data_IF_810745680336
#
_entry.id   IF_810745680336
#
_cell.length_a   1.000
_cell.length_b   1.000
_cell.length_c   1.000
_cell.angle_alpha   90.00
_cell.angle_beta   90.00
_cell.angle_gamma   90.00
#
_symmetry.space_group_name_H-M   'P 1'
#
loop_
_entity.id
_entity.type
_entity.pdbx_description
1 polymer ?
#
# COMPACT_ATOMS: atom_id res chain seq x y z
N UNK A 1 -6.53 5.21 34.70
CA UNK A 1 -7.06 4.92 32.73
C UNK A 1 -8.37 5.64 32.57
N UNK A 2 -7.84 6.13 31.58
CA UNK A 2 -9.19 7.18 30.89
C UNK A 2 -10.03 6.08 29.79
N UNK A 3 -11.07 6.09 30.43
CA UNK A 3 -12.62 5.86 29.96
C UNK A 3 -12.39 5.67 28.38
N UNK A 4 -12.37 5.02 27.75
CA UNK A 4 -12.46 4.64 26.36
C UNK A 4 -14.20 4.96 26.07
N UNK A 5 -14.87 5.63 26.20
CA UNK A 5 -16.18 6.05 26.30
C UNK A 5 -16.58 7.33 25.54
N UNK A 6 -15.43 8.21 24.66
CA UNK A 6 -16.04 9.17 23.45
C UNK A 6 -15.39 8.77 22.02
N UNK A 7 -15.43 7.56 21.56
CA UNK A 7 -15.83 7.25 20.90
C UNK A 7 -16.52 8.09 19.92
N UNK A 8 -16.44 9.43 19.19
CA UNK A 8 -17.13 10.60 18.08
C UNK A 8 -17.87 9.10 17.27
N UNK A 9 -19.02 9.01 17.28
CA UNK A 9 -19.93 8.35 16.27
C UNK A 9 -19.02 8.82 14.67
N UNK A 10 -18.27 8.18 13.99
CA UNK A 10 -18.21 7.81 12.62
C UNK A 10 -19.05 7.69 12.15
N UNK A 11 -19.67 8.49 10.98
CA UNK A 11 -20.89 8.10 10.34
C UNK A 11 -20.83 7.32 9.35
N UNK A 12 -21.20 6.13 9.46
CA UNK A 12 -21.79 5.01 8.64
C UNK A 12 -21.50 5.14 7.29
N UNK A 13 -20.12 4.80 6.60
CA UNK A 13 -20.06 5.25 5.04
C UNK A 13 -20.20 3.94 4.36
N UNK A 14 -20.83 4.29 3.36
CA UNK A 14 -21.22 2.87 2.01
C UNK A 14 -20.26 3.27 1.14
N UNK A 15 -19.36 1.52 1.11
CA UNK A 15 -18.26 1.61 0.69
C UNK A 15 -18.79 1.01 -1.01
N UNK A 16 -17.98 1.15 -1.88
CA UNK A 16 -18.27 0.18 -3.06
C UNK A 16 -16.47 -0.97 -3.07
N UNK A 17 -16.33 -1.73 -3.16
CA UNK A 17 -15.20 -2.76 -3.32
C UNK A 17 -15.02 -2.62 -4.77
N UNK A 18 -14.05 -2.78 -5.28
CA UNK A 18 -12.67 -2.83 -6.63
C UNK A 18 -11.97 -4.20 -6.46
N UNK A 19 -12.08 -4.69 -6.53
CA UNK A 19 -11.34 -6.32 -6.43
C UNK A 19 -12.00 -6.99 -5.22
N UNK A 20 -12.31 -8.06 -5.24
CA UNK A 20 -13.03 -9.52 -4.24
C UNK A 20 -12.43 -10.48 -4.01
N UNK A 21 -10.66 -10.07 -4.58
CA UNK A 21 -10.21 -11.04 -3.65
C UNK A 21 -9.65 -10.99 -2.55
N UNK A 22 -8.67 -11.58 -1.82
CA UNK A 22 -8.20 -11.93 -0.29
C UNK A 22 -8.29 -10.40 0.12
N UNK A 23 -8.11 -9.62 -0.05
CA UNK A 23 -7.95 -8.26 0.12
C UNK A 23 -9.31 -7.80 0.38
N UNK A 24 -9.96 -7.81 -0.66
CA UNK A 24 -11.63 -6.95 -0.82
C UNK A 24 -12.29 -7.81 -0.41
N UNK A 25 -11.97 -8.72 0.57
CA UNK A 25 -13.02 -10.11 1.15
C UNK A 25 -12.58 -9.29 2.47
N UNK A 26 -11.38 -9.64 2.86
CA UNK A 26 -11.16 -9.08 4.35
C UNK A 26 -11.44 -7.56 4.49
N UNK A 27 -11.54 -6.64 4.05
CA UNK A 27 -12.30 -5.24 4.07
C UNK A 27 -14.01 -5.50 3.76
N UNK A 28 -14.30 -6.66 3.87
CA UNK A 28 -15.99 -6.43 3.19
C UNK A 28 -16.09 -6.96 4.82
N UNK A 29 -15.30 -7.72 5.30
CA UNK A 29 -15.51 -8.45 6.13
C UNK A 29 -15.22 -7.42 7.62
N UNK A 30 -14.30 -6.90 8.22
CA UNK A 30 -13.88 -5.51 8.73
C UNK A 30 -14.60 -4.11 8.58
N UNK A 31 -15.29 -3.64 7.89
CA UNK A 31 -16.36 -2.64 7.71
C UNK A 31 -17.30 -2.88 8.42
N UNK A 32 -17.98 -4.36 8.61
CA UNK A 32 -19.61 -4.72 9.46
C UNK A 32 -18.93 -4.74 10.74
N UNK A 33 -19.45 -4.36 11.30
CA UNK A 33 -20.58 -3.48 11.36
C UNK A 33 -21.13 -1.93 11.16
N UNK A 34 -19.78 -1.21 11.48
CA UNK A 34 -19.46 0.15 11.57
C UNK A 34 -19.84 0.44 9.67
N UNK A 35 -19.20 0.33 8.89
CA UNK A 35 -19.74 0.68 7.51
C UNK A 35 -20.42 -0.57 6.59
N UNK A 36 -20.95 0.08 5.64
CA UNK A 36 -22.01 -0.82 5.01
C UNK A 36 -21.34 -0.74 3.62
N UNK A 37 -20.77 -2.36 2.63
CA UNK A 37 -20.38 -2.72 1.42
C UNK A 37 -21.68 -2.68 0.44
N UNK A 38 -21.62 -1.78 -0.39
CA UNK A 38 -22.86 -1.36 -1.06
C UNK A 38 -23.07 -2.08 -1.93
N UNK A 39 -21.97 -1.97 -2.57
CA UNK A 39 -21.56 -2.52 -3.91
C UNK A 39 -19.88 -3.49 -4.41
N UNK A 40 -19.84 -4.88 -5.10
CA UNK A 40 -18.85 -5.03 -5.64
C UNK A 40 -18.29 -5.47 -7.21
N UNK A 41 -17.32 -4.92 -7.00
CA UNK A 41 -16.96 -4.85 -8.62
C UNK A 41 -15.41 -6.03 -8.71
N UNK A 42 -15.62 -6.74 -10.23
CA UNK A 42 -14.35 -7.79 -10.09
C UNK A 42 -14.35 -8.28 -11.49
N UNK A 43 -13.65 -8.51 -12.08
CA UNK A 43 -13.19 -8.91 -13.90
C UNK A 43 -14.12 -9.52 -13.96
N UNK A 44 -15.45 -10.23 -13.69
CA UNK A 44 -16.70 -10.56 -14.15
C UNK A 44 -17.65 -9.50 -13.95
N UNK A 45 -18.06 -8.62 -13.25
CA UNK A 45 -18.83 -7.35 -12.83
C UNK A 45 -17.64 -6.15 -13.08
N UNK A 46 -17.25 -5.97 -13.80
CA UNK A 46 -16.53 -4.56 -13.77
C UNK A 46 -17.16 -3.39 -14.00
N UNK A 47 -16.43 -2.40 -13.05
CA UNK A 47 -17.16 -1.46 -13.07
C UNK A 47 -17.03 -0.30 -14.04
N UNK A 48 -17.88 0.29 -14.35
CA UNK A 48 -18.99 0.98 -15.07
C UNK A 48 -19.32 2.45 -14.98
N UNK A 49 -19.59 3.39 -15.73
CA UNK A 49 -20.13 4.33 -15.21
C UNK A 49 -21.53 4.46 -14.89
N UNK A 50 -22.27 3.61 -15.48
CA UNK A 50 -23.60 3.05 -15.23
C UNK A 50 -24.15 2.40 -14.15
N UNK A 51 -22.68 1.67 -13.39
CA UNK A 51 -23.38 1.06 -12.69
C UNK A 51 -23.68 1.52 -10.95
N UNK A 52 -23.95 2.93 -10.62
CA UNK A 52 -24.41 3.34 -9.73
C UNK A 52 -25.91 4.55 -10.45
N UNK A 53 -26.52 3.91 -11.54
CA UNK A 53 -27.32 4.51 -12.10
C UNK A 53 -29.22 4.11 -11.18
N UNK A 54 -29.54 5.25 -11.00
CA UNK A 54 -30.86 5.08 -10.48
C UNK A 54 -30.23 4.68 -9.22
N UNK A 55 -28.90 4.71 -8.26
CA UNK A 55 -28.66 4.57 -6.78
C UNK A 55 -27.98 5.59 -6.35
N UNK A 56 -28.14 5.78 -4.96
CA UNK A 56 -26.93 6.37 -4.13
C UNK A 56 -25.69 6.03 -4.36
N UNK A 57 -24.66 6.95 -5.08
CA UNK A 57 -23.56 6.88 -4.84
C UNK A 57 -22.57 6.29 -3.52
N UNK A 58 -21.96 5.65 -3.67
CA UNK A 58 -21.21 5.36 -2.50
C UNK A 58 -20.21 6.59 -1.74
N UNK A 59 -19.72 6.57 -0.76
CA UNK A 59 -19.35 7.64 -0.04
C UNK A 59 -17.62 7.53 -0.18
N UNK A 60 -17.14 6.56 -0.95
CA UNK A 60 -15.37 5.70 -0.97
C UNK A 60 -16.00 4.67 -1.83
N UNK A 61 -14.96 4.60 -2.69
CA UNK A 61 -14.14 2.97 -3.58
C UNK A 61 -13.08 2.74 -2.75
N UNK A 62 -12.99 1.12 -2.57
CA UNK A 62 -11.33 0.49 -2.16
C UNK A 62 -11.18 -0.10 -3.89
N UNK A 63 -9.84 -0.26 -3.71
CA UNK A 63 -9.71 -0.50 -5.03
C UNK A 63 -8.56 -1.37 -5.12
N UNK A 64 -8.64 -2.61 -4.67
CA UNK A 64 -7.72 -4.00 -4.78
C UNK A 64 -7.46 -5.02 -5.40
N UNK A 65 -7.68 -4.34 -7.37
CA UNK A 65 -8.14 -5.26 -8.39
C UNK A 65 -6.62 -5.60 -8.75
N UNK A 66 -6.63 -5.09 -10.33
CA UNK A 66 -5.22 -5.49 -10.98
C UNK A 66 -4.69 -3.89 -11.35
N UNK A 67 -3.58 -4.35 -11.83
CA UNK A 67 -2.63 -2.96 -12.42
C UNK A 67 -3.22 -2.11 -13.05
N UNK A 68 -4.25 -3.04 -14.27
CA UNK A 68 -4.03 -3.00 -15.77
C UNK A 68 -5.74 -2.27 -15.22
N UNK A 69 -6.28 -2.09 -14.55
CA UNK A 69 -7.84 -1.77 -14.06
C UNK A 69 -8.11 -0.36 -13.31
N UNK A 70 -6.54 -0.61 -12.36
CA UNK A 70 -6.64 0.16 -11.77
C UNK A 70 -6.90 2.47 -12.79
N UNK A 71 -6.35 2.82 -13.63
CA UNK A 71 -6.61 3.70 -14.74
C UNK A 71 -8.11 3.83 -14.68
N UNK A 72 -8.99 2.94 -15.34
CA UNK A 72 -10.25 3.28 -15.80
C UNK A 72 -11.12 3.45 -14.32
N UNK A 73 -10.69 1.93 -13.53
CA UNK A 73 -11.50 2.70 -12.29
C UNK A 73 -11.42 4.08 -11.57
N UNK A 74 -9.89 4.31 -11.34
CA UNK A 74 -9.95 5.37 -10.91
C UNK A 74 -10.33 7.00 -11.86
N UNK A 75 -10.51 6.75 -12.85
CA UNK A 75 -11.58 7.63 -14.07
C UNK A 75 -12.54 7.90 -13.50
N UNK A 76 -13.45 6.35 -13.74
CA UNK A 76 -14.91 6.15 -13.44
C UNK A 76 -15.37 7.10 -12.26
N UNK A 77 -14.40 6.69 -11.25
CA UNK A 77 -14.55 7.38 -9.98
C UNK A 77 -14.64 8.64 -9.55
N UNK A 78 -13.72 9.34 -10.06
CA UNK A 78 -13.51 10.71 -10.29
C UNK A 78 -14.26 11.55 -11.05
N UNK A 79 -15.20 10.85 -12.17
CA UNK A 79 -15.95 11.69 -12.84
C UNK A 79 -17.33 11.37 -11.96
N UNK A 80 -17.51 10.43 -11.53
CA UNK A 80 -19.06 9.80 -10.85
C UNK A 80 -18.26 10.96 -8.98
N UNK A 81 -17.69 11.66 -9.15
CA UNK A 81 -17.53 12.28 -7.95
C UNK A 81 -17.51 11.16 -6.80
N UNK A 82 -16.73 10.32 -6.65
CA UNK A 82 -16.04 9.18 -5.67
C UNK A 82 -15.06 9.03 -5.51
N UNK A 83 -14.84 9.71 -4.37
CA UNK A 83 -13.52 9.23 -3.49
C UNK A 83 -12.89 7.82 -3.98
N UNK A 84 -11.36 7.64 -4.07
CA UNK A 84 -11.20 6.93 -4.31
C UNK A 84 -9.92 6.36 -3.56
N UNK A 85 -9.71 4.95 -2.92
CA UNK A 85 -8.47 4.61 -2.39
C UNK A 85 -7.98 3.24 -2.77
N UNK A 86 -6.72 3.30 -3.39
CA UNK A 86 -6.37 2.71 -4.42
C UNK A 86 -4.70 1.91 -3.64
N UNK A 87 -5.39 0.70 -3.18
CA UNK A 87 -4.02 -0.20 -2.41
C UNK A 87 -3.38 -1.48 -4.09
N UNK A 88 -4.15 -1.62 -4.73
CA UNK A 88 -3.48 -2.18 -5.89
C UNK A 88 -2.05 -1.72 -6.19
N UNK A 89 -1.45 -2.75 -6.60
CA UNK A 89 0.51 -2.56 -7.00
C UNK A 89 0.59 -2.17 -8.07
N UNK A 90 1.61 -2.61 -8.31
CA UNK A 90 2.25 -2.35 -10.06
C UNK A 90 1.97 -1.35 -11.38
N UNK A 91 0.79 -0.24 -11.11
CA UNK A 91 0.22 0.65 -11.74
C UNK A 91 1.07 1.88 -11.86
N UNK A 92 2.34 2.09 -11.24
CA UNK A 92 2.99 3.18 -10.91
C UNK A 92 3.92 3.77 -12.55
N UNK A 93 3.79 2.66 -13.57
CA UNK A 93 4.08 3.82 -14.43
C UNK A 93 2.91 4.41 -15.36
N UNK A 94 1.91 4.44 -14.80
CA UNK A 94 0.33 5.20 -14.79
C UNK A 94 0.11 6.05 -14.59
N UNK A 95 0.78 6.37 -13.22
CA UNK A 95 1.20 7.35 -12.04
C UNK A 95 0.40 8.62 -12.61
N UNK A 96 1.31 9.64 -13.36
CA UNK A 96 0.96 10.88 -14.10
C UNK A 96 -0.29 10.85 -14.36
N UNK A 97 -0.51 9.98 -15.59
CA UNK A 97 -1.63 10.44 -16.46
C UNK A 97 -3.26 9.88 -15.65
N UNK A 98 -2.97 8.87 -14.60
CA UNK A 98 -4.45 8.95 -13.68
C UNK A 98 -4.27 10.20 -12.47
N UNK A 99 -3.31 10.71 -11.60
CA UNK A 99 -3.71 11.50 -10.89
C UNK A 99 -3.81 12.86 -11.66
N UNK A 100 -2.97 12.80 -13.28
CA UNK A 100 -3.64 14.39 -13.92
C UNK A 100 -5.22 14.50 -14.63
N UNK A 101 -5.43 12.72 -14.33
CA UNK A 101 -7.69 12.28 -14.76
C UNK A 101 -8.02 13.09 -13.81
N UNK A 102 -7.64 12.31 -12.18
CA UNK A 102 -8.08 13.14 -10.92
C UNK A 102 -8.44 14.67 -10.83
N UNK A 103 -7.30 15.08 -11.18
CA UNK A 103 -7.20 16.84 -11.17
C UNK A 103 -8.02 17.43 -11.64
N UNK A 104 -8.13 16.67 -12.89
CA UNK A 104 -9.04 17.04 -14.29
C UNK A 104 -10.41 17.15 -14.19
N UNK A 105 -10.82 16.25 -13.23
CA UNK A 105 -11.96 15.72 -12.85
C UNK A 105 -12.66 16.47 -11.58
N UNK A 106 -12.15 16.85 -10.69
CA UNK A 106 -11.81 17.51 -9.44
C UNK A 106 -12.19 16.39 -8.65
N UNK A 107 -11.49 15.13 -8.82
CA UNK A 107 -11.63 14.14 -7.72
C UNK A 107 -10.77 13.88 -6.59
N UNK A 108 -10.98 12.69 -5.85
CA UNK A 108 -10.17 12.64 -4.66
C UNK A 108 -9.20 11.24 -4.70
N UNK A 109 -8.22 11.29 -4.71
CA UNK A 109 -7.40 9.92 -4.76
C UNK A 109 -6.59 9.68 -3.71
N UNK A 110 -6.44 8.60 -2.86
CA UNK A 110 -5.76 8.18 -1.37
C UNK A 110 -4.98 7.07 -2.02
N UNK A 111 -3.51 6.59 -2.46
CA UNK A 111 -3.06 5.65 -2.72
C UNK A 111 -1.78 5.19 -2.21
N UNK A 112 -1.94 3.92 -1.88
CA UNK A 112 0.16 3.63 -1.13
C UNK A 112 -0.06 1.99 -1.70
N UNK A 113 1.40 1.92 -1.74
CA UNK A 113 1.73 0.41 -1.97
C UNK A 113 1.78 -0.71 -0.56
N UNK A 114 1.08 0.05 0.95
CA UNK A 114 0.85 -0.44 2.15
C UNK A 114 0.41 0.08 3.17
N UNK A 115 -0.66 0.02 3.64
CA UNK A 115 -1.67 0.64 4.69
C UNK A 115 -1.55 0.03 5.43
N UNK A 116 -0.14 -0.14 6.17
CA UNK A 116 0.22 -1.10 7.99
C UNK A 116 0.40 0.41 8.17
N UNK A 117 -0.07 0.36 9.68
CA UNK A 117 0.03 1.73 9.95
C UNK A 117 2.07 1.26 11.03
N UNK A 118 2.15 -0.25 11.23
CA UNK A 118 3.31 -0.17 11.49
C UNK A 118 4.62 0.03 10.86
N UNK A 119 4.49 -0.30 9.29
CA UNK A 119 4.99 0.07 8.14
C UNK A 119 4.89 1.29 8.21
N UNK A 120 3.94 2.82 8.17
CA UNK A 120 4.41 3.72 8.55
C UNK A 120 5.08 4.73 9.30
N UNK A 121 4.89 3.75 10.40
CA UNK A 121 5.92 4.76 11.91
C UNK A 121 7.15 4.14 11.43
N UNK A 122 7.58 2.40 11.02
CA UNK A 122 8.66 2.42 10.50
C UNK A 122 9.33 3.60 9.57
N UNK A 123 8.72 3.73 8.68
CA UNK A 123 9.54 4.52 7.50
C UNK A 123 9.59 5.84 8.39
N UNK A 124 9.03 6.17 9.44
CA UNK A 124 8.99 7.30 9.71
C UNK A 124 10.17 7.58 10.64
N UNK A 125 10.15 6.82 11.40
CA UNK A 125 11.37 5.98 12.12
C UNK A 125 12.76 6.40 11.40
N UNK A 126 12.62 5.82 10.39
CA UNK A 126 14.01 5.71 9.21
C UNK A 126 14.08 7.41 9.02
N UNK A 127 13.27 7.62 8.18
CA UNK A 127 13.31 9.60 8.28
C UNK A 127 13.59 10.69 8.98
N UNK A 128 13.60 10.07 10.24
CA UNK A 128 14.20 10.73 11.56
C UNK A 128 15.07 10.62 11.51
N UNK A 129 15.75 9.24 11.76
CA UNK A 129 17.02 8.74 11.58
C UNK A 129 18.29 8.98 11.14
N UNK A 130 17.71 8.89 9.70
CA UNK A 130 18.61 8.93 8.56
C UNK A 130 19.52 10.05 8.66
N UNK A 131 19.07 11.29 8.52
CA UNK A 131 20.34 11.83 8.94
C UNK A 131 21.23 12.08 9.86
N UNK A 132 21.24 11.58 11.09
CA UNK A 132 21.79 11.16 12.34
C UNK A 132 22.97 10.21 11.72
N UNK A 133 22.77 8.94 11.25
CA UNK A 133 22.86 7.83 10.63
C UNK A 133 24.35 8.67 9.93
N UNK A 134 23.55 9.35 9.15
CA UNK A 134 24.27 10.15 7.67
C UNK A 134 25.54 10.53 8.27
N UNK A 135 26.18 10.79 9.40
CA UNK A 135 27.31 11.77 10.05
C UNK A 135 28.16 10.36 10.80
N UNK A 136 27.76 9.56 10.54
CA UNK A 136 28.59 7.99 11.76
C UNK A 136 29.60 7.37 10.57
N UNK A 137 30.61 7.47 10.30
CA UNK A 137 31.47 6.83 9.79
C UNK A 137 30.68 5.26 9.85
N UNK A 138 30.98 3.84 8.87
CA UNK A 138 31.11 2.77 8.69
C UNK A 138 29.55 2.26 9.04
N UNK A 139 28.43 3.45 9.12
CA UNK A 139 27.04 2.27 9.01
C UNK A 139 27.47 1.42 7.84
N UNK A 140 26.33 0.34 8.18
CA UNK A 140 25.94 -0.86 7.29
C UNK A 140 24.74 -1.05 7.16
N UNK A 141 23.98 -1.43 6.39
CA UNK A 141 22.17 -1.34 6.20
C UNK A 141 22.31 -2.60 6.16
N UNK A 142 21.24 -3.87 6.78
CA UNK A 142 20.67 -4.79 6.58
C UNK A 142 18.73 -4.66 6.84
N UNK A 143 18.50 -5.09 5.40
CA UNK A 143 17.01 -5.39 5.36
C UNK A 143 16.68 -7.14 5.57
N UNK A 144 15.92 -7.39 6.17
CA UNK A 144 15.31 -9.26 6.75
C UNK A 144 13.65 -8.97 6.23
N UNK A 145 13.33 -9.69 5.24
CA UNK A 145 12.09 -9.87 5.08
C UNK A 145 11.46 -11.11 4.92
N UNK A 146 10.73 -11.21 5.68
CA UNK A 146 9.57 -12.70 6.17
C UNK A 146 8.98 -12.47 5.57
N UNK A 147 7.71 -13.23 4.80
CA UNK A 147 6.27 -13.84 4.08
C UNK A 147 6.53 -15.58 4.21
N UNK A 148 5.03 -15.64 3.97
CA UNK A 148 4.66 -17.03 4.05
C UNK A 148 5.47 -17.64 2.48
N UNK A 149 4.84 -18.84 2.32
CA UNK A 149 5.82 -19.57 1.71
C UNK A 149 5.17 -19.59 -0.15
N UNK A 150 3.68 -19.20 -0.01
CA UNK A 150 3.34 -18.79 -1.54
C UNK A 150 3.61 -17.64 -1.82
N UNK A 151 4.41 -16.58 -1.14
CA UNK A 151 4.67 -15.10 -1.95
C UNK A 151 5.81 -15.84 -2.85
N UNK A 152 5.38 -15.37 -3.88
CA UNK A 152 6.41 -15.42 -5.17
C UNK A 152 7.22 -14.12 -5.53
N UNK A 153 7.05 -12.78 -5.07
CA UNK A 153 8.43 -11.67 -4.70
C UNK A 153 9.34 -11.78 -3.67
N UNK A 154 10.43 -11.90 -4.01
CA UNK A 154 11.73 -11.61 -3.12
C UNK A 154 12.75 -11.11 -3.69
N UNK A 155 13.30 -10.22 -3.22
CA UNK A 155 12.28 -9.49 -1.53
C UNK A 155 10.74 -8.55 -1.91
N UNK A 156 9.92 -8.48 -0.77
CA UNK A 156 9.21 -7.96 -1.10
C UNK A 156 8.97 -6.39 -1.73
N UNK A 157 7.93 -5.42 -2.10
CA UNK A 157 7.75 -4.89 -2.38
C UNK A 157 8.47 -3.62 -1.18
N UNK A 158 7.73 -3.49 -0.11
CA UNK A 158 7.86 -3.48 1.46
C UNK A 158 9.14 -2.86 1.41
N UNK A 159 10.31 -4.30 1.92
CA UNK A 159 11.32 -4.13 1.84
C UNK A 159 12.38 -3.20 0.60
N UNK A 160 11.77 -3.20 -0.21
CA UNK A 160 12.39 -2.77 -1.13
C UNK A 160 12.07 -1.31 -1.25
N UNK A 161 10.77 -0.51 -1.21
CA UNK A 161 10.77 0.28 -0.55
C UNK A 161 11.52 1.11 0.82
N UNK A 162 11.30 0.20 1.90
CA UNK A 162 12.12 0.66 2.76
C UNK A 162 14.23 0.80 2.25
N UNK A 163 14.41 0.09 1.30
CA UNK A 163 15.42 0.33 0.58
C UNK A 163 16.16 1.57 0.16
N UNK A 164 14.63 1.32 -0.74
CA UNK A 164 14.90 2.94 -1.65
C UNK A 164 14.83 3.84 -0.48
N UNK A 165 14.24 4.11 0.53
CA UNK A 165 14.04 4.80 1.60
C UNK A 165 15.62 5.58 1.84
N UNK A 166 16.24 4.10 2.43
CA UNK A 166 17.57 4.64 3.09
C UNK A 166 18.73 4.72 1.87
N UNK A 167 18.82 4.14 1.47
CA UNK A 167 19.83 4.74 -0.50
C UNK A 167 19.71 6.12 -0.76
N UNK A 168 18.31 6.65 -0.55
CA UNK A 168 18.36 8.08 -1.12
C UNK A 168 18.25 8.57 0.81
N UNK A 169 18.54 8.44 1.43
CA UNK A 169 19.33 8.98 3.15
C UNK A 169 20.49 8.81 3.43
N UNK A 170 21.02 7.99 2.60
CA UNK A 170 22.58 7.60 3.02
C UNK A 170 23.48 7.73 2.32
N UNK A 171 24.58 8.76 2.47
CA UNK A 171 25.44 9.32 0.83
C UNK A 171 26.53 8.04 0.77
N UNK A 172 26.94 7.00 1.81
CA UNK A 172 27.70 6.26 1.47
C UNK A 172 26.98 4.62 1.37
N UNK A 173 26.07 5.08 0.97
CA UNK A 173 25.42 3.52 0.28
C UNK A 173 24.77 3.86 -1.39
N UNK A 174 25.61 3.10 -1.62
CA UNK A 174 25.17 3.15 -3.17
C UNK A 174 24.24 2.36 -4.20
N UNK A 175 23.31 1.50 -3.50
CA UNK A 175 22.58 -0.04 -4.00
C UNK A 175 22.07 -0.43 -2.73
N UNK A 176 21.42 -1.50 -3.68
CA UNK A 176 20.14 -2.46 -3.05
C UNK A 176 21.00 -3.52 -3.30
N UNK A 177 20.93 -4.86 -2.44
CA UNK A 177 21.65 -5.71 -3.06
C UNK A 177 21.15 -7.28 -2.03
N UNK A 178 19.99 -7.53 -2.97
CA UNK A 178 19.35 -9.29 -2.32
C UNK A 178 20.27 -10.12 -2.27
N UNK A 179 20.11 -10.52 -1.05
CA UNK A 179 21.59 -11.46 -0.97
C UNK A 179 20.59 -13.31 -0.55
N UNK A 180 21.61 -13.91 0.07
CA UNK A 180 20.76 -15.18 0.56
C UNK A 180 21.95 -15.07 2.07
N UNK A 181 23.23 -14.02 1.86
CA UNK A 181 23.69 -13.96 3.46
C UNK A 181 23.64 -12.41 3.38
N UNK A 182 23.49 -11.81 4.23
CA UNK A 182 23.70 -10.48 4.83
C UNK A 182 25.28 -10.17 4.99
N UNK A 183 26.15 -10.96 5.50
CA UNK A 183 27.49 -11.08 5.25
C UNK A 183 28.70 -11.25 3.91
N UNK A 184 27.53 -11.56 2.75
CA UNK A 184 28.03 -11.60 1.28
C UNK A 184 28.02 -9.88 0.50
N UNK A 185 27.28 -9.52 1.60
CA UNK A 185 27.04 -7.74 0.49
C UNK A 185 28.29 -7.19 0.75
N UNK A 186 28.45 -6.21 0.29
CA UNK A 186 29.33 -5.13 0.00
C UNK A 186 29.32 -3.83 1.29
N UNK A 187 30.43 -3.06 1.60
CA UNK A 187 29.72 -2.25 2.65
C UNK A 187 29.05 -0.97 2.05
N UNK A 188 29.31 -0.47 1.13
CA UNK A 188 28.26 0.18 0.10
C UNK A 188 26.98 -0.25 -0.35
N UNK A 189 26.48 -1.38 0.00
CA UNK A 189 25.56 -1.78 -0.46
C UNK A 189 24.00 -1.89 1.15
N UNK A 190 23.04 -2.13 0.92
CA UNK A 190 21.68 -2.04 1.45
C UNK A 190 21.59 -3.99 1.06
N UNK A 191 22.21 -4.78 2.44
CA UNK A 191 21.82 -6.41 1.65
C UNK A 191 20.30 -6.27 1.95
N UNK A 192 19.60 -6.99 1.42
CA UNK A 192 18.31 -7.71 1.74
C UNK A 192 18.18 -9.15 1.56
N UNK A 193 17.96 -9.67 2.79
CA UNK A 193 17.49 -11.17 2.86
C UNK A 193 16.01 -11.11 2.74
N UNK A 194 15.92 -12.71 2.02
CA UNK A 194 13.86 -13.08 1.92
C UNK A 194 13.79 -14.66 2.35
N UNK A 195 13.22 -14.60 3.52
CA UNK A 195 12.80 -15.72 3.45
C UNK A 195 11.35 -16.15 3.32
N UNK A 196 10.95 -17.23 3.06
CA UNK A 196 9.54 -18.03 2.75
C UNK A 196 9.21 -19.46 3.61
N UNK A 197 7.95 -18.40 4.84
CA UNK A 197 7.89 -19.79 5.26
C UNK A 197 6.74 -19.81 6.18
N UNK A 198 6.16 -21.02 6.02
CA UNK A 198 4.94 -21.40 6.80
C UNK A 198 3.54 -20.33 6.30
N UNK A 199 2.88 -19.60 6.72
CA UNK A 199 1.80 -18.76 6.65
C UNK A 199 1.81 -17.23 7.71
N UNK A 200 3.34 -16.85 7.53
CA UNK A 200 3.78 -15.76 8.16
C UNK A 200 3.56 -14.24 6.99
N UNK A 201 2.44 -13.75 7.89
CA UNK A 201 2.16 -12.55 6.99
C UNK A 201 3.12 -11.22 6.43
N UNK A 202 3.90 -11.30 6.85
CA UNK A 202 4.87 -10.43 6.58
C UNK A 202 5.70 -9.62 7.81
N UNK A 203 6.81 -9.54 8.00
CA UNK A 203 7.60 -8.97 9.03
C UNK A 203 8.83 -8.64 8.27
N UNK A 204 8.82 -7.56 8.60
CA UNK A 204 10.41 -6.53 7.94
C UNK A 204 11.14 -6.30 8.99
N UNK A 205 12.86 -6.21 9.43
CA UNK A 205 13.50 -5.59 10.17
C UNK A 205 14.67 -4.94 9.30
N UNK A 206 15.11 -3.70 10.13
CA UNK A 206 16.03 -2.85 9.11
C UNK A 206 16.79 -2.32 10.55
#
# INVERSE_FOLDING_TARGET
MPDRASRTHHDQMNIALIGTGRMGAAIAELAHPEHTVVARFNRLNPLTRASFDGMRLPDVAIDFSSADAVAANVDICSQLGIPVVVGTTGWQGNRASVEQSVRDANGTLLHASNFSIGIAVVRQMLRTALPSLNRIDDVSVRIHDVHHANKQDAPSGTALALGNMILGGLDNISRIDPVDDPDSSAHDAIAITSDRVGDVFGTHSV
#
